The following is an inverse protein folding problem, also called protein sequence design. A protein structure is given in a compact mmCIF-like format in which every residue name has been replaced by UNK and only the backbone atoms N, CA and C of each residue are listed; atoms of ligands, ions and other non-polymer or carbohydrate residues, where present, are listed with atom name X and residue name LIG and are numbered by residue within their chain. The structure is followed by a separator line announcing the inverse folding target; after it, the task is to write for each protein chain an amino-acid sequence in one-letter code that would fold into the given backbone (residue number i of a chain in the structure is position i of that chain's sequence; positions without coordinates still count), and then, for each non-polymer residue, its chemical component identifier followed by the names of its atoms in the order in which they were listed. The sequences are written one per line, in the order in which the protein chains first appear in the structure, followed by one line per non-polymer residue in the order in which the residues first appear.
data_IF_379398400057
#
_entry.id   IF_379398400057
#
_cell.length_a   1.000
_cell.length_b   1.000
_cell.length_c   1.000
_cell.angle_alpha   90.00
_cell.angle_beta   90.00
_cell.angle_gamma   90.00
#
_symmetry.space_group_name_H-M   'P 1'
#
loop_
_entity.id
_entity.type
_entity.pdbx_description
1 polymer ?
#
# COMPACT_ATOMS: atom_id res chain seq x y z
N UNK A 1 21.69 -4.63 6.84
CA UNK A 1 21.43 -4.33 8.03
C UNK A 1 21.74 -5.34 9.59
N UNK A 2 22.68 -4.65 9.64
CA UNK A 2 23.30 -5.39 10.81
C UNK A 2 23.52 -3.87 11.91
N UNK A 3 23.06 -5.05 13.40
CA UNK A 3 22.83 -5.11 14.72
C UNK A 3 24.27 -5.13 15.29
N UNK A 4 24.73 -3.11 16.05
CA UNK A 4 26.28 -2.77 15.71
C UNK A 4 26.79 -3.01 17.30
N UNK A 5 25.84 -2.26 17.94
CA UNK A 5 25.62 -2.27 19.46
C UNK A 5 24.76 -2.68 20.08
N UNK A 6 24.51 -3.65 21.23
CA UNK A 6 23.25 -3.64 22.28
C UNK A 6 24.02 -3.11 23.67
N UNK A 7 23.29 -2.38 24.21
CA UNK A 7 23.54 -2.42 25.47
C UNK A 7 22.34 -2.84 26.78
N UNK A 8 23.15 -3.53 27.75
CA UNK A 8 22.10 -4.26 28.50
C UNK A 8 22.21 -3.57 30.21
N UNK A 9 21.11 -3.87 30.72
CA UNK A 9 21.38 -3.44 31.80
C UNK A 9 20.31 -4.81 32.37
N UNK A 10 20.99 -4.87 33.70
CA UNK A 10 20.62 -5.95 34.52
C UNK A 10 19.83 -5.78 35.32
N UNK A 11 18.91 -6.63 35.34
CA UNK A 11 17.35 -5.97 36.12
C UNK A 11 17.41 -7.45 36.67
N UNK A 12 17.78 -7.64 38.01
CA UNK A 12 18.36 -9.02 38.73
C UNK A 12 18.47 -10.13 38.14
N UNK A 13 18.97 -11.45 38.80
CA UNK A 13 19.85 -12.39 38.22
C UNK A 13 18.93 -13.31 37.21
N UNK A 14 18.26 -12.85 36.71
CA UNK A 14 17.08 -13.68 36.05
C UNK A 14 16.45 -12.87 34.58
N UNK A 15 17.08 -11.64 34.22
CA UNK A 15 16.23 -11.04 33.25
C UNK A 15 17.17 -9.98 32.81
N UNK A 16 16.91 -9.44 31.23
CA UNK A 16 18.26 -8.31 31.15
C UNK A 16 17.41 -7.87 30.21
N UNK A 17 17.51 -6.51 30.39
CA UNK A 17 16.78 -5.14 29.72
C UNK A 17 17.48 -4.78 28.60
N UNK A 18 17.16 -4.07 27.75
CA UNK A 18 17.57 -3.23 26.64
C UNK A 18 17.65 -2.13 26.91
N UNK A 19 19.23 -1.39 27.08
CA UNK A 19 19.40 -0.20 27.54
C UNK A 19 19.17 0.66 26.08
N UNK A 20 20.27 0.54 25.21
CA UNK A 20 19.74 1.05 23.92
C UNK A 20 20.43 -0.43 22.82
N UNK A 21 20.53 0.45 21.42
CA UNK A 21 21.00 -0.75 20.63
C UNK A 21 20.87 0.05 19.00
N UNK A 22 22.02 -0.10 18.44
CA UNK A 22 21.97 0.50 16.83
C UNK A 22 22.05 -0.42 15.53
N UNK A 23 21.76 0.25 14.89
CA UNK A 23 21.10 -0.57 13.49
C UNK A 23 21.86 0.32 12.57
N UNK A 24 22.67 -0.11 11.42
CA UNK A 24 23.26 0.42 10.46
C UNK A 24 23.27 -1.20 9.35
N UNK A 25 23.07 -0.65 8.06
CA UNK A 25 22.38 0.72 7.38
C UNK A 25 20.69 0.39 7.91
N UNK A 26 19.83 1.79 8.53
CA UNK A 26 18.69 1.83 8.63
C UNK A 26 18.44 3.43 8.84
N UNK A 27 17.13 3.36 7.31
CA UNK A 27 16.75 4.86 7.07
C UNK A 27 15.90 5.49 8.52
N UNK A 28 15.41 6.90 8.73
CA UNK A 28 14.64 7.31 9.19
C UNK A 28 13.50 6.86 9.03
N UNK A 29 12.98 6.34 8.17
CA UNK A 29 11.63 5.67 7.62
C UNK A 29 11.48 4.72 8.02
N UNK A 30 12.09 3.47 8.03
CA UNK A 30 12.46 1.99 8.59
C UNK A 30 12.91 2.38 10.25
N UNK A 31 12.97 3.23 10.80
CA UNK A 31 13.39 3.95 12.17
C UNK A 31 12.34 3.99 12.55
N UNK A 32 10.75 4.61 12.26
CA UNK A 32 9.64 4.48 12.39
C UNK A 32 8.80 3.64 12.44
N UNK A 33 9.05 2.55 11.36
CA UNK A 33 8.64 1.40 11.23
C UNK A 33 9.11 0.27 12.44
N UNK A 34 10.00 0.37 12.79
CA UNK A 34 10.83 -0.21 13.74
C UNK A 34 9.94 0.12 15.34
N UNK A 35 9.71 1.56 15.22
CA UNK A 35 9.31 1.87 16.59
C UNK A 35 7.33 1.22 16.63
N UNK A 36 6.76 1.46 15.61
CA UNK A 36 5.32 0.80 15.98
C UNK A 36 5.74 -0.33 16.00
N UNK A 37 6.47 -1.65 15.58
CA UNK A 37 6.31 -2.80 15.76
C UNK A 37 6.80 -2.86 17.39
N UNK A 38 7.64 -2.40 17.96
CA UNK A 38 7.57 -2.26 19.56
C UNK A 38 6.29 -1.65 19.92
N UNK A 39 5.50 -1.06 19.50
CA UNK A 39 4.45 -0.50 19.82
C UNK A 39 4.74 0.86 20.81
N UNK A 40 5.58 1.60 20.34
CA UNK A 40 5.61 2.95 20.86
C UNK A 40 6.73 2.85 22.26
N UNK A 41 7.42 1.50 22.37
CA UNK A 41 7.76 1.58 23.23
C UNK A 41 9.41 1.82 23.21
N UNK A 42 9.65 2.16 22.00
CA UNK A 42 10.99 2.84 21.89
C UNK A 42 10.92 3.83 21.08
N UNK A 43 12.09 4.65 21.10
CA UNK A 43 12.37 6.07 20.48
C UNK A 43 13.96 5.69 19.44
N UNK A 44 13.60 7.22 18.96
CA UNK A 44 14.95 6.77 18.10
C UNK A 44 15.89 7.86 17.99
N UNK A 45 17.07 8.04 17.58
CA UNK A 45 18.01 9.38 16.63
C UNK A 45 18.69 8.70 15.45
N UNK A 46 18.80 10.17 14.73
CA UNK A 46 19.63 9.33 13.64
C UNK A 46 21.18 9.47 14.01
N UNK A 47 21.93 9.02 13.81
CA UNK A 47 23.18 9.22 13.83
C UNK A 47 24.82 9.85 12.42
N UNK A 48 23.40 9.92 11.63
CA UNK A 48 24.19 10.09 9.94
C UNK A 48 24.82 8.76 9.45
N UNK A 49 24.59 8.83 7.89
CA UNK A 49 25.78 7.30 7.07
C UNK A 49 24.83 6.07 7.42
N UNK A 50 23.40 6.43 7.51
CA UNK A 50 22.26 5.09 7.83
C UNK A 50 22.43 4.47 9.19
N UNK A 51 22.44 5.54 9.85
CA UNK A 51 23.11 4.59 11.42
C UNK A 51 21.86 5.00 12.26
N UNK A 52 21.44 4.55 13.08
CA UNK A 52 19.86 5.00 13.82
C UNK A 52 20.04 4.36 15.29
N UNK A 53 20.43 5.12 16.41
CA UNK A 53 20.53 4.61 17.42
C UNK A 53 19.02 4.52 18.27
N UNK A 54 18.56 2.96 18.80
CA UNK A 54 17.04 3.11 19.74
C UNK A 54 17.11 2.84 21.28
N UNK A 55 16.25 3.73 21.79
CA UNK A 55 16.48 3.83 23.51
C UNK A 55 14.88 3.35 23.93
N UNK A 56 14.64 2.48 24.56
CA UNK A 56 13.60 2.11 25.41
C UNK A 56 12.61 3.67 26.58
N UNK A 57 11.16 3.76 25.93
CA UNK A 57 10.70 5.01 27.34
C UNK A 57 10.52 4.53 28.40
N UNK A 58 10.90 3.56 28.62
CA UNK A 58 10.72 2.80 29.92
C UNK A 58 12.04 1.33 30.27
N UNK A 59 13.02 1.74 30.50
CA UNK A 59 14.18 0.37 30.42
C UNK A 59 13.16 -1.22 30.83
N UNK A 60 12.49 -1.10 31.71
CA UNK A 60 11.32 -2.48 32.06
C UNK A 60 10.45 -2.76 31.29
N UNK A 61 9.84 -1.97 30.30
CA UNK A 61 9.08 -2.37 29.00
C UNK A 61 10.06 -3.37 28.01
N UNK A 62 11.54 -3.55 27.71
CA UNK A 62 12.31 -4.13 26.69
C UNK A 62 12.90 -4.95 27.93
N UNK A 63 12.36 -5.98 28.47
CA UNK A 63 13.15 -7.07 29.20
C UNK A 63 12.57 -8.63 28.71
N UNK A 64 13.86 -8.94 28.52
CA UNK A 64 13.92 -10.20 28.03
C UNK A 64 14.62 -11.38 28.71
N UNK A 65 14.04 -12.79 28.66
CA UNK A 65 14.84 -13.68 29.41
C UNK A 65 16.40 -13.89 29.84
N UNK A 66 17.03 -13.76 28.44
CA UNK A 66 18.42 -13.57 28.60
C UNK A 66 18.77 -12.44 26.83
N UNK A 67 20.05 -12.42 26.98
CA UNK A 67 20.65 -11.72 26.43
C UNK A 67 20.38 -11.71 24.31
N UNK A 68 19.94 -13.23 24.27
CA UNK A 68 19.93 -14.17 22.97
C UNK A 68 18.47 -13.86 22.60
N UNK A 69 17.39 -13.92 23.49
CA UNK A 69 16.22 -13.75 23.39
C UNK A 69 15.75 -11.93 23.26
N UNK A 70 16.52 -10.86 23.23
CA UNK A 70 16.43 -9.80 23.32
C UNK A 70 17.04 -9.58 22.00
N UNK A 71 18.08 -9.97 21.71
CA UNK A 71 19.11 -9.99 20.28
C UNK A 71 17.67 -10.42 18.82
N UNK A 72 17.40 -11.83 19.54
CA UNK A 72 16.54 -12.34 18.36
C UNK A 72 15.04 -11.32 18.47
N UNK A 73 14.61 -10.46 19.18
CA UNK A 73 13.46 -10.24 19.60
C UNK A 73 14.17 -8.82 18.16
N UNK A 74 14.94 -8.05 18.28
CA UNK A 74 15.36 -7.03 17.71
C UNK A 74 15.27 -7.51 16.18
N UNK A 75 16.05 -8.40 15.82
CA UNK A 75 16.55 -9.21 14.46
C UNK A 75 15.12 -9.70 13.83
N UNK A 76 14.14 -10.27 14.46
CA UNK A 76 13.02 -10.73 14.07
C UNK A 76 12.26 -9.30 13.33
N UNK A 77 12.11 -8.32 14.51
CA UNK A 77 11.45 -7.31 14.46
C UNK A 77 11.94 -6.18 12.87
N UNK A 78 13.61 -6.25 12.86
CA UNK A 78 14.38 -5.56 11.91
C UNK A 78 13.52 -6.41 10.75
N UNK A 79 13.96 -7.67 10.67
CA UNK A 79 13.65 -8.17 9.35
C UNK A 79 11.94 -8.50 9.19
N UNK A 80 11.25 -8.26 10.00
CA UNK A 80 9.46 -7.64 9.49
C UNK A 80 9.88 -6.30 8.61
N UNK A 81 10.82 -5.59 9.34
CA UNK A 81 10.72 -4.04 8.61
C UNK A 81 11.34 -4.14 6.74
N UNK A 82 12.55 -5.00 7.25
CA UNK A 82 13.40 -5.18 5.27
C UNK A 82 12.13 -5.67 4.66
N UNK A 83 11.35 -7.12 4.79
CA UNK A 83 10.46 -7.56 4.30
C UNK A 83 9.78 -6.86 3.67
N UNK A 84 9.19 -4.94 4.27
CA UNK A 84 8.12 -4.45 3.85
C UNK A 84 8.36 -3.60 3.04
N UNK A 85 9.67 -3.43 2.90
CA UNK A 85 10.80 -2.32 1.64
C UNK A 85 10.69 -3.52 0.12
N UNK A 86 11.27 -4.61 0.64
CA UNK A 86 11.47 -5.14 -0.27
C UNK A 86 10.18 -5.90 -1.30
N UNK A 87 8.69 -6.09 -0.08
CA UNK A 87 7.41 -6.51 -0.81
C UNK A 87 7.13 -5.06 -1.59
N UNK A 88 7.47 -3.92 -1.09
CA UNK A 88 7.14 -2.62 -1.39
C UNK A 88 7.97 -2.55 -3.02
N UNK A 89 9.28 -2.33 -3.56
CA UNK A 89 9.76 -2.49 -4.58
C UNK A 89 8.86 -3.69 -5.40
N UNK A 90 8.97 -4.80 -5.17
CA UNK A 90 8.27 -5.93 -5.45
C UNK A 90 7.14 -5.79 -6.25
N UNK A 91 6.17 -5.04 -5.33
CA UNK A 91 4.51 -4.57 -5.83
C UNK A 91 5.13 -3.40 -6.60
N UNK A 92 5.72 -2.74 -6.52
CA UNK A 92 5.97 -2.04 -7.67
C UNK A 92 5.97 -2.23 -9.12
N UNK A 93 7.03 -3.08 -9.10
CA UNK A 93 7.61 -4.06 -10.19
C UNK A 93 6.18 -4.40 -10.81
N UNK A 94 5.63 -5.56 -10.02
CA UNK A 94 4.23 -6.52 -10.20
C UNK A 94 3.14 -5.87 -11.64
N UNK A 95 2.94 -4.52 -10.20
CA UNK A 95 2.25 -3.33 -10.67
C UNK A 95 2.10 -2.99 -12.31
N UNK A 96 3.29 -2.43 -12.34
CA UNK A 96 3.79 -1.95 -13.69
C UNK A 96 4.01 -2.86 -15.13
N UNK A 97 4.58 -4.02 -14.23
CA UNK A 97 4.52 -5.23 -15.15
C UNK A 97 2.83 -5.64 -15.49
N UNK A 98 1.74 -5.81 -14.77
CA UNK A 98 0.96 -5.80 -15.44
C UNK A 98 0.22 -4.70 -16.10
N UNK A 99 0.48 -3.67 -15.83
CA UNK A 99 -0.43 -2.45 -16.11
C UNK A 99 0.26 -2.47 -18.16
N UNK A 100 2.08 -2.59 -17.96
CA UNK A 100 2.68 -2.96 -19.06
C UNK A 100 1.92 -3.75 -20.37
N UNK A 101 1.91 -4.78 -19.44
CA UNK A 101 1.49 -6.38 -20.25
C UNK A 101 -0.22 -6.14 -20.64
N UNK A 102 -0.71 -5.57 -19.98
CA UNK A 102 -1.88 -5.29 -20.83
C UNK A 102 -2.29 -3.85 -21.52
N UNK A 103 -0.76 -3.12 -22.08
CA UNK A 103 -1.32 -2.14 -23.03
C UNK A 103 -1.68 -0.62 -22.38
N UNK A 104 -1.30 -0.66 -20.62
CA UNK A 104 -1.68 0.58 -20.34
C UNK A 104 -0.91 1.87 -20.51
N UNK A 105 -0.86 3.17 -20.41
CA UNK A 105 -0.28 4.21 -20.01
C UNK A 105 0.86 4.37 -18.91
N UNK A 106 1.39 4.18 -18.12
CA UNK A 106 1.44 3.98 -16.79
C UNK A 106 2.37 5.50 -16.52
N UNK A 107 2.08 6.28 -15.84
CA UNK A 107 3.00 7.23 -14.83
C UNK A 107 3.42 6.28 -13.22
N UNK A 108 4.77 6.34 -13.16
CA UNK A 108 5.17 6.30 -11.75
C UNK A 108 5.72 7.76 -10.85
N UNK A 109 4.65 7.88 -9.65
CA UNK A 109 5.48 9.09 -9.16
C UNK A 109 5.72 8.52 -7.57
N UNK A 110 6.20 9.38 -7.03
CA UNK A 110 6.94 9.04 -5.56
C UNK A 110 5.92 8.66 -4.34
N UNK A 111 4.32 8.81 -4.79
CA UNK A 111 3.61 8.63 -3.64
C UNK A 111 2.45 8.31 -4.44
N UNK A 112 2.29 7.75 -5.77
CA UNK A 112 1.21 7.29 -6.42
C UNK A 112 1.87 6.86 -7.71
N UNK A 113 1.05 5.90 -7.76
CA UNK A 113 1.00 5.41 -9.53
C UNK A 113 0.24 5.73 -10.39
N UNK A 114 -0.10 6.35 -11.37
CA UNK A 114 -1.06 6.84 -12.61
C UNK A 114 -1.14 5.61 -13.60
N UNK A 115 -2.41 5.52 -14.23
CA UNK A 115 -2.49 4.62 -15.06
C UNK A 115 -3.31 4.54 -15.89
N UNK A 116 -3.78 4.77 -17.50
CA UNK A 116 -4.78 5.32 -18.50
C UNK A 116 -4.55 3.93 -19.17
N UNK A 117 -6.17 3.54 -19.80
CA UNK A 117 -6.33 2.69 -21.14
C UNK A 117 -7.59 3.33 -21.91
N UNK A 118 -7.62 3.47 -23.02
CA UNK A 118 -8.69 3.45 -23.43
C UNK A 118 -8.60 2.39 -24.72
N UNK A 119 -10.13 1.88 -24.79
CA UNK A 119 -10.60 0.95 -25.73
C UNK A 119 -11.88 1.46 -26.44
N UNK A 120 -11.96 0.82 -27.60
CA UNK A 120 -13.54 1.40 -28.30
C UNK A 120 -14.14 -0.28 -27.78
N UNK A 121 -15.53 -0.32 -27.30
CA UNK A 121 -16.79 -1.65 -27.38
C UNK A 121 -17.86 -1.37 -28.28
N UNK A 122 -18.39 -1.99 -28.78
CA UNK A 122 -19.57 -2.06 -29.63
C UNK A 122 -19.66 -0.11 -29.79
N UNK A 123 -18.63 0.08 -30.92
CA UNK A 123 -18.89 1.73 -31.01
C UNK A 123 -19.02 2.47 -30.12
N UNK A 124 -18.51 2.00 -28.87
CA UNK A 124 -18.59 3.61 -27.40
C UNK A 124 -16.67 3.47 -27.33
N UNK A 125 -16.65 4.35 -27.15
CA UNK A 125 -15.01 4.79 -26.79
C UNK A 125 -15.11 4.73 -24.81
N UNK A 126 -14.56 3.98 -24.56
CA UNK A 126 -13.98 3.85 -23.48
C UNK A 126 -12.50 4.50 -22.66
N UNK A 127 -12.54 5.30 -21.48
CA UNK A 127 -11.07 5.51 -20.51
C UNK A 127 -11.59 5.06 -19.18
N UNK A 128 -9.98 3.89 -19.14
CA UNK A 128 -10.24 3.61 -17.28
C UNK A 128 -8.80 4.58 -17.28
N UNK A 129 -8.87 5.33 -16.36
CA UNK A 129 -8.18 6.45 -15.41
C UNK A 129 -8.00 5.60 -13.89
N UNK A 130 -6.70 5.22 -13.50
CA UNK A 130 -6.74 4.18 -12.21
C UNK A 130 -5.42 5.38 -11.62
N UNK A 131 -5.58 5.76 -10.22
CA UNK A 131 -4.84 6.34 -8.91
C UNK A 131 -4.48 5.33 -7.87
N UNK A 132 -3.51 4.74 -7.68
CA UNK A 132 -3.33 4.27 -6.59
C UNK A 132 -2.08 4.94 -5.98
N UNK A 133 -2.46 5.51 -4.82
CA UNK A 133 -1.93 5.83 -3.74
C UNK A 133 -1.35 5.04 -2.86
N UNK A 134 0.00 5.23 -2.28
CA UNK A 134 0.70 4.80 -1.33
C UNK A 134 0.38 4.96 -0.11
N UNK A 135 -0.20 4.56 0.65
CA UNK A 135 -0.69 4.30 1.82
C UNK A 135 0.48 4.01 2.87
N UNK A 136 1.09 4.31 4.27
CA UNK A 136 1.45 3.60 5.02
C UNK A 136 1.28 2.16 5.45
N UNK A 137 2.12 0.71 5.70
CA UNK A 137 1.93 -0.18 5.71
C UNK A 137 0.92 -0.99 4.65
N UNK A 138 1.19 -0.95 3.35
CA UNK A 138 0.79 -1.54 2.36
C UNK A 138 -1.08 -1.64 2.04
N UNK A 139 -1.24 -0.71 2.85
CA UNK A 139 -2.27 -0.37 2.70
C UNK A 139 -3.13 0.57 2.16
N UNK A 140 -3.13 0.34 0.50
CA UNK A 140 -3.10 1.36 -1.07
C UNK A 140 -4.77 1.94 -0.77
N UNK A 141 -4.93 3.01 -1.48
CA UNK A 141 -5.96 3.72 -1.89
C UNK A 141 -6.25 3.14 -3.61
N UNK A 142 -7.46 2.66 -3.73
CA UNK A 142 -7.04 2.56 -5.47
C UNK A 142 -8.39 3.72 -5.64
N UNK A 143 -8.38 4.84 -6.70
CA UNK A 143 -9.25 5.49 -7.57
C UNK A 143 -9.57 4.93 -9.03
N UNK A 144 -10.31 4.66 -9.18
CA UNK A 144 -10.90 4.20 -10.24
C UNK A 144 -11.67 4.89 -11.18
N UNK A 145 -11.43 6.12 -12.11
CA UNK A 145 -12.75 7.01 -13.09
C UNK A 145 -12.58 6.16 -14.25
N UNK A 146 -14.11 6.16 -14.56
CA UNK A 146 -14.39 5.23 -16.26
C UNK A 146 -15.39 6.60 -16.90
N UNK A 147 -14.59 6.47 -18.05
CA UNK A 147 -15.38 7.39 -19.13
C UNK A 147 -16.07 6.85 -20.10
N UNK A 148 -17.22 7.14 -20.81
CA UNK A 148 -17.97 6.46 -21.26
C UNK A 148 -18.44 7.26 -22.53
N UNK A 149 -18.12 7.46 -23.62
CA UNK A 149 -18.94 8.04 -24.81
C UNK A 149 -18.97 7.31 -26.08
N UNK A 150 -19.64 8.11 -27.19
CA UNK A 150 -20.90 8.48 -26.46
C UNK A 150 -21.91 7.35 -25.57
N UNK A 151 -22.45 8.07 -24.96
CA UNK A 151 -23.57 7.76 -24.01
C UNK A 151 -24.88 7.73 -23.90
N UNK A 152 -26.40 7.09 -24.79
CA UNK A 152 -27.31 7.88 -24.46
C UNK A 152 -27.83 8.17 -22.69
N UNK A 153 -28.98 9.11 -22.38
CA UNK A 153 -29.15 9.30 -21.42
C UNK A 153 -29.60 7.85 -20.47
N UNK A 154 -30.48 7.32 -21.31
CA UNK A 154 -31.38 6.30 -20.92
C UNK A 154 -30.21 4.88 -20.91
N UNK A 155 -29.33 4.53 -21.73
CA UNK A 155 -27.95 3.44 -21.55
C UNK A 155 -27.04 3.94 -20.28
N UNK A 156 -26.90 5.34 -20.25
CA UNK A 156 -26.33 5.89 -18.71
C UNK A 156 -27.10 5.66 -17.44
N UNK A 157 -28.18 5.83 -17.31
CA UNK A 157 -29.11 5.69 -16.18
C UNK A 157 -29.23 3.94 -15.79
N UNK A 158 -29.20 3.23 -17.10
CA UNK A 158 -28.99 1.92 -17.09
C UNK A 158 -27.95 1.24 -16.23
N UNK A 159 -26.66 1.54 -16.87
CA UNK A 159 -25.26 1.86 -16.51
C UNK A 159 -25.07 1.72 -15.30
N UNK A 160 -25.53 3.02 -14.74
CA UNK A 160 -25.32 3.38 -12.92
C UNK A 160 -26.43 2.49 -12.66
N UNK A 161 -27.05 2.14 -12.47
CA UNK A 161 -28.26 1.19 -11.76
C UNK A 161 -27.36 -0.06 -11.64
N UNK A 162 -27.10 -0.45 -12.49
CA UNK A 162 -25.95 -1.88 -12.66
C UNK A 162 -24.86 -1.56 -11.47
N UNK A 163 -24.28 -0.67 -11.77
CA UNK A 163 -22.47 -0.31 -11.04
C UNK A 163 -23.18 0.03 -10.17
N UNK A 164 -24.34 0.93 -9.48
CA UNK A 164 -24.16 1.10 -7.93
C UNK A 164 -24.59 -0.23 -7.27
N UNK A 165 -25.75 -1.16 -7.91
CA UNK A 165 -25.79 -2.64 -7.22
C UNK A 165 -24.65 -3.00 -7.23
N UNK A 166 -23.87 -3.18 -8.22
CA UNK A 166 -22.78 -4.39 -7.73
C UNK A 166 -21.35 -3.85 -6.98
N UNK A 167 -21.56 -2.19 -6.97
CA UNK A 167 -19.95 -2.24 -6.30
C UNK A 167 -20.44 -1.02 -5.10
N UNK A 168 -22.38 -1.15 -4.58
CA UNK A 168 -22.29 -0.65 -3.34
C UNK A 168 -21.36 0.49 -2.97
N UNK A 169 -21.18 0.68 -1.72
CA UNK A 169 -20.17 1.26 -0.88
C UNK A 169 -19.11 1.95 -1.25
N UNK A 170 -18.25 1.34 -2.58
CA UNK A 170 -17.20 1.59 -2.89
C UNK A 170 -17.53 3.00 -4.34
N UNK A 171 -19.08 3.05 -4.57
CA UNK A 171 -19.26 3.99 -5.85
C UNK A 171 -19.14 5.49 -5.06
N UNK A 172 -18.39 6.57 -5.89
CA UNK A 172 -18.85 7.99 -5.58
C UNK A 172 -19.75 8.66 -6.01
N UNK A 173 -19.29 8.70 -6.98
CA UNK A 173 -20.16 9.58 -7.86
C UNK A 173 -19.89 9.35 -9.76
N UNK A 174 -21.39 10.54 -10.49
CA UNK A 174 -21.21 9.80 -11.41
C UNK A 174 -21.93 11.69 -12.40
N UNK A 175 -21.16 11.54 -13.31
CA UNK A 175 -21.74 12.37 -14.23
C UNK A 175 -22.43 11.58 -15.32
N UNK A 176 -23.54 11.89 -16.12
CA UNK A 176 -24.54 11.04 -17.14
C UNK A 176 -24.35 11.86 -18.30
N UNK A 177 -24.35 12.73 -18.60
CA UNK A 177 -24.78 13.55 -20.13
C UNK A 177 -23.83 14.28 -20.38
N UNK A 178 -23.36 14.53 -21.64
CA UNK A 178 -23.46 14.10 -22.72
C UNK A 178 -22.59 12.52 -22.87
N UNK A 179 -22.41 11.91 -21.66
CA UNK A 179 -21.31 10.74 -21.65
C UNK A 179 -21.50 10.22 -19.78
N UNK A 180 -21.05 9.30 -19.73
CA UNK A 180 -21.02 8.84 -18.54
C UNK A 180 -19.90 8.43 -17.86
N UNK A 181 -19.38 9.53 -16.81
CA UNK A 181 -18.59 9.00 -16.02
C UNK A 181 -18.85 8.38 -14.40
N UNK A 182 -17.97 7.72 -14.24
CA UNK A 182 -18.12 6.68 -12.72
C UNK A 182 -16.88 6.98 -12.11
N UNK A 183 -17.17 7.39 -10.73
CA UNK A 183 -15.77 7.46 -9.87
C UNK A 183 -15.94 6.17 -8.89
N UNK A 184 -14.91 5.45 -8.78
CA UNK A 184 -14.66 4.56 -7.21
C UNK A 184 -13.57 4.84 -6.77
N UNK A 185 -14.04 4.39 -5.11
CA UNK A 185 -12.72 4.59 -4.28
C UNK A 185 -12.60 3.27 -3.69
N UNK A 186 -11.51 2.73 -3.69
CA UNK A 186 -11.46 1.35 -2.22
C UNK A 186 -10.26 2.01 -1.87
N UNK A 187 -10.29 1.89 -0.74
CA UNK A 187 -9.58 1.85 0.85
C UNK A 187 -8.92 0.83 1.39
N UNK A 188 -7.71 0.45 1.80
CA UNK A 188 -7.17 -0.31 2.78
C UNK A 188 -6.69 -1.18 1.73
N UNK A 189 -6.62 -1.35 0.67
CA UNK A 189 -6.35 -2.40 0.02
C UNK A 189 -4.92 -3.29 0.07
N UNK A 190 -4.72 -4.34 0.54
CA UNK A 190 -3.39 -5.09 -0.10
C UNK A 190 -3.10 -4.94 -1.42
N UNK A 191 -1.78 -5.28 -1.62
CA UNK A 191 -0.69 -5.28 -3.09
C UNK A 191 -1.38 -6.29 -4.17
N UNK A 192 -2.26 -7.44 -3.67
CA UNK A 192 -2.94 -8.39 -4.93
C UNK A 192 -4.25 -7.89 -4.93
N UNK A 193 -4.75 -7.20 -4.07
CA UNK A 193 -6.33 -6.92 -4.07
C UNK A 193 -6.32 -6.16 -5.42
N UNK A 194 -5.11 -4.91 -5.43
CA UNK A 194 -5.80 -3.88 -6.11
C UNK A 194 -5.42 -4.65 -8.38
N UNK A 195 -4.76 -5.34 -8.51
CA UNK A 195 -5.16 -5.99 -9.73
C UNK A 195 -6.38 -6.42 -9.99
N UNK A 196 -6.09 -7.33 -8.82
CA UNK A 196 -7.81 -8.16 -8.82
C UNK A 196 -9.09 -7.13 -8.70
N UNK A 197 -8.86 -6.12 -8.30
CA UNK A 197 -10.44 -4.80 -8.48
C UNK A 197 -10.10 -3.95 -9.35
N UNK A 198 -9.11 -3.75 -10.26
CA UNK A 198 -8.64 -3.02 -11.27
C UNK A 198 -9.44 -3.94 -12.28
N UNK A 199 -9.27 -5.38 -12.53
CA UNK A 199 -9.67 -6.40 -13.72
C UNK A 199 -10.91 -6.22 -13.73
N UNK A 200 -11.12 -6.77 -12.18
CA UNK A 200 -12.86 -7.11 -12.17
C UNK A 200 -13.63 -5.89 -12.59
N UNK A 201 -13.33 -4.82 -11.80
CA UNK A 201 -14.38 -3.67 -12.66
C UNK A 201 -14.28 -3.42 -13.94
N UNK A 202 -12.95 -2.99 -14.97
CA UNK A 202 -12.70 -3.29 -16.02
C UNK A 202 -13.49 -4.46 -17.28
N UNK A 203 -13.47 -5.79 -16.82
CA UNK A 203 -14.20 -6.90 -17.51
C UNK A 203 -15.74 -6.53 -16.81
N UNK A 204 -16.18 -5.84 -15.64
CA UNK A 204 -17.85 -5.67 -15.47
C UNK A 204 -18.31 -4.69 -16.53
N UNK A 205 -17.78 -3.66 -16.36
CA UNK A 205 -17.78 -2.48 -17.05
C UNK A 205 -17.76 -2.86 -19.15
N UNK A 206 -16.62 -3.68 -19.38
CA UNK A 206 -16.78 -4.17 -20.54
C UNK A 206 -18.00 -4.68 -21.02
N UNK A 207 -18.49 -5.69 -20.01
CA UNK A 207 -19.80 -6.52 -20.03
C UNK A 207 -20.88 -6.16 -20.38
N UNK A 208 -20.88 -5.00 -19.42
CA UNK A 208 -21.88 -4.39 -19.30
C UNK A 208 -22.59 -3.36 -20.42
N UNK A 209 -21.41 -2.91 -20.69
CA UNK A 209 -21.58 -2.50 -22.60
C UNK A 209 -21.77 -2.99 -23.10
N UNK A 210 -21.49 -4.18 -23.39
CA UNK A 210 -21.91 -5.17 -24.55
C UNK A 210 -22.91 -5.61 -24.85
N UNK A 211 -24.03 -5.37 -23.94
CA UNK A 211 -25.24 -5.86 -23.26
C UNK A 211 -26.60 -4.74 -23.82
N UNK A 212 -25.93 -3.48 -23.95
CA UNK A 212 -26.28 -2.04 -24.30
C UNK A 212 -26.54 -1.91 -26.19
#
# INVERSE_FOLDING_TARGET
MSLSLITFQKHNIRRCCIKNFIVNPLSPLEADLLVNRFKQKIVWYYLGENKVFFYPKNVEQLCFPNIRDAENAIINKLMECIHIDILHKNFIEIVKDFFIKNKWLIYIGKESIEARKSSIIESRFLIVEIKIFHVRFSRHILEVLIKIYPTTYNESVQLLRKTKAYWGKYFISSKIFPYLILKFLFKGLKDWEIIEKTKNLYDFICGEISKL
#
